data_IF_427529914062
#
_entry.id   IF_427529914062
#
_cell.length_a   1.000
_cell.length_b   1.000
_cell.length_c   1.000
_cell.angle_alpha   90.00
_cell.angle_beta   90.00
_cell.angle_gamma   90.00
#
_symmetry.space_group_name_H-M   'P 1'
#
loop_
_entity.id
_entity.type
_entity.pdbx_description
1 polymer ?
#
# COMPACT_ATOMS: atom_id res chain seq x y z
N UNK A 1 15.09 3.96 28.22
CA UNK A 1 13.92 4.75 26.93
C UNK A 1 13.71 6.04 26.73
N UNK A 2 14.17 6.67 25.90
CA UNK A 2 13.36 8.28 26.24
C UNK A 2 12.27 8.02 25.27
N UNK A 3 10.80 8.10 25.71
CA UNK A 3 9.81 8.19 24.76
C UNK A 3 10.17 9.24 23.80
N UNK A 4 9.62 8.91 22.43
CA UNK A 4 10.37 9.81 21.15
C UNK A 4 9.06 11.46 21.93
N UNK A 5 10.21 12.24 21.69
CA UNK A 5 9.34 13.63 21.60
C UNK A 5 7.86 13.57 20.69
N UNK A 6 6.65 14.46 21.07
CA UNK A 6 5.73 14.70 20.06
C UNK A 6 6.06 15.34 18.62
N UNK A 7 7.40 15.88 18.72
CA UNK A 7 7.89 15.97 17.67
C UNK A 7 8.48 14.97 16.84
N UNK A 8 9.16 14.30 17.15
CA UNK A 8 9.61 13.05 16.37
C UNK A 8 8.37 12.22 15.97
N UNK A 9 7.54 12.05 16.67
CA UNK A 9 6.15 11.45 16.29
C UNK A 9 5.52 11.88 14.78
N UNK A 10 5.44 13.67 15.09
CA UNK A 10 4.85 13.83 14.04
C UNK A 10 5.70 14.08 12.19
N UNK A 11 6.95 13.78 12.80
CA UNK A 11 8.19 13.60 11.19
C UNK A 11 7.61 12.61 11.26
N UNK A 12 7.79 11.30 11.78
CA UNK A 12 7.74 9.88 11.72
C UNK A 12 6.46 9.54 10.84
N UNK A 13 5.47 10.11 10.94
CA UNK A 13 4.00 10.40 10.64
C UNK A 13 4.45 10.68 8.79
N UNK A 14 4.43 12.10 9.03
CA UNK A 14 4.95 13.24 7.61
C UNK A 14 6.25 12.32 7.02
N UNK A 15 6.56 11.55 7.09
CA UNK A 15 7.88 10.68 6.27
C UNK A 15 7.12 9.47 5.96
N UNK A 16 6.31 8.51 6.47
CA UNK A 16 5.12 7.81 5.77
C UNK A 16 4.55 8.43 4.59
N UNK A 17 3.75 9.29 5.02
CA UNK A 17 2.49 10.25 4.01
C UNK A 17 3.87 10.48 3.07
N UNK A 18 5.00 11.27 2.73
CA UNK A 18 5.78 11.34 1.70
C UNK A 18 5.74 10.29 1.13
N UNK A 19 6.35 9.31 1.12
CA UNK A 19 6.81 7.64 1.04
C UNK A 19 5.62 7.53 0.20
N UNK A 20 4.05 7.43 0.79
CA UNK A 20 3.62 7.02 0.15
C UNK A 20 2.71 7.58 -0.71
N UNK A 21 2.69 9.23 -0.62
CA UNK A 21 2.94 10.01 -1.82
C UNK A 21 3.33 9.68 -3.26
N UNK A 22 4.72 9.92 -3.18
CA UNK A 22 5.59 9.41 -3.83
C UNK A 22 5.89 8.28 -4.76
N UNK A 23 4.89 7.03 -3.86
CA UNK A 23 4.45 5.97 -4.43
C UNK A 23 3.07 5.92 -5.58
N UNK A 24 2.42 6.47 -5.13
CA UNK A 24 1.15 7.19 -5.71
C UNK A 24 1.64 8.20 -7.06
N UNK A 25 2.57 9.25 -6.44
CA UNK A 25 3.15 9.66 -8.00
C UNK A 25 3.34 8.67 -9.15
N UNK A 26 4.23 8.29 -9.06
CA UNK A 26 4.61 6.74 -10.33
C UNK A 26 3.56 6.53 -11.15
N UNK A 27 2.58 5.37 -10.49
CA UNK A 27 1.52 5.19 -11.30
C UNK A 27 0.76 6.56 -11.63
N UNK A 28 0.45 7.60 -11.61
CA UNK A 28 0.21 8.77 -12.06
C UNK A 28 0.83 9.12 -13.08
N UNK A 29 1.91 9.60 -13.12
CA UNK A 29 2.82 9.92 -14.18
C UNK A 29 2.38 8.38 -15.09
N UNK A 30 2.84 7.86 -14.63
CA UNK A 30 2.11 6.34 -15.60
C UNK A 30 1.45 6.26 -16.63
N UNK A 31 0.15 6.48 -15.93
CA UNK A 31 -1.23 6.71 -16.34
C UNK A 31 -1.53 7.98 -17.64
N UNK A 32 -0.89 8.95 -17.35
CA UNK A 32 -0.46 9.72 -18.02
C UNK A 32 0.04 9.20 -19.43
N UNK A 33 1.36 8.77 -19.52
CA UNK A 33 2.00 8.50 -19.99
C UNK A 33 1.25 7.53 -21.30
N UNK A 34 0.54 6.62 -20.74
CA UNK A 34 -0.45 5.49 -21.58
C UNK A 34 -1.47 5.79 -21.71
N UNK A 35 -2.40 6.77 -21.66
CA UNK A 35 -3.64 7.46 -21.84
C UNK A 35 -2.85 8.26 -23.61
N UNK A 36 -1.64 8.81 -23.28
CA UNK A 36 -1.34 9.85 -24.40
C UNK A 36 -1.10 8.77 -25.67
N UNK A 37 -0.24 7.50 -25.05
CA UNK A 37 0.76 7.00 -26.33
C UNK A 37 -0.55 5.38 -26.69
N UNK A 38 -1.72 5.01 -26.08
CA UNK A 38 -2.57 4.42 -26.26
C UNK A 38 -3.10 4.88 -27.56
N UNK A 39 -2.58 3.94 -28.59
CA UNK A 39 -3.20 4.79 -30.14
C UNK A 39 -4.08 3.40 -31.04
N UNK A 40 -5.03 3.30 -31.10
CA UNK A 40 -5.81 2.20 -32.04
C UNK A 40 -6.82 2.12 -31.46
N UNK A 41 -7.51 0.61 -31.87
CA UNK A 41 -8.97 -0.13 -31.80
C UNK A 41 -8.64 -0.82 -30.18
N UNK A 42 -9.76 -1.36 -29.52
CA UNK A 42 -9.46 -2.04 -28.06
C UNK A 42 -9.37 -3.39 -28.66
N UNK A 43 -8.74 -4.29 -28.36
CA UNK A 43 -8.50 -5.48 -28.77
C UNK A 43 -8.41 -6.41 -27.41
N UNK A 44 -9.34 -6.98 -26.66
CA UNK A 44 -9.13 -8.32 -25.70
C UNK A 44 -8.34 -9.59 -25.68
N UNK A 45 -7.19 -9.50 -25.20
CA UNK A 45 -6.22 -10.40 -25.55
C UNK A 45 -5.78 -10.54 -24.18
N UNK A 46 -5.02 -11.66 -24.34
CA UNK A 46 -4.62 -12.21 -22.91
C UNK A 46 -4.10 -11.52 -21.89
N UNK A 47 -3.37 -10.46 -21.99
CA UNK A 47 -2.53 -9.48 -21.02
C UNK A 47 -4.01 -8.84 -20.11
N UNK A 48 -4.97 -8.53 -20.78
CA UNK A 48 -5.89 -7.84 -19.69
C UNK A 48 -6.33 -8.95 -18.49
N UNK A 49 -6.44 -9.86 -18.98
CA UNK A 49 -6.80 -11.24 -18.33
C UNK A 49 -5.84 -11.34 -17.09
N UNK A 50 -4.73 -11.56 -17.58
CA UNK A 50 -3.70 -11.22 -16.09
C UNK A 50 -3.61 -10.47 -15.79
N UNK A 51 -3.74 -9.16 -16.38
CA UNK A 51 -3.75 -7.48 -15.64
C UNK A 51 -4.83 -7.95 -14.34
N UNK A 52 -5.72 -7.95 -14.96
CA UNK A 52 -7.00 -8.04 -14.32
C UNK A 52 -6.87 -8.89 -12.87
N UNK A 53 -6.56 -9.92 -13.17
CA UNK A 53 -6.15 -11.36 -12.38
C UNK A 53 -4.99 -11.04 -11.33
N UNK A 54 -3.83 -10.14 -11.58
CA UNK A 54 -3.27 -9.63 -10.86
C UNK A 54 -3.56 -8.50 -9.87
N UNK A 55 -4.46 -7.60 -10.70
CA UNK A 55 -5.28 -6.88 -9.78
C UNK A 55 -5.52 -6.95 -9.17
N UNK A 56 -7.03 -7.58 -9.10
CA UNK A 56 -7.81 -8.34 -8.35
C UNK A 56 -6.24 -8.74 -6.94
N UNK A 57 -5.81 -10.00 -7.42
CA UNK A 57 -4.85 -10.69 -6.29
C UNK A 57 -3.85 -9.67 -5.35
N UNK A 58 -3.61 -8.00 -6.15
CA UNK A 58 -2.88 -7.36 -5.02
C UNK A 58 -4.06 -6.65 -4.13
N UNK A 59 -4.96 -6.91 -4.39
CA UNK A 59 -6.31 -6.06 -3.62
C UNK A 59 -6.52 -6.83 -2.29
N UNK A 60 -6.34 -8.32 -2.51
CA UNK A 60 -6.99 -9.34 -1.43
C UNK A 60 -5.44 -9.51 -0.82
N UNK A 61 -4.21 -9.51 -1.82
CA UNK A 61 -2.93 -9.75 -0.94
C UNK A 61 -2.67 -8.33 -0.16
N UNK A 62 -2.73 -7.29 -0.48
CA UNK A 62 -2.19 -6.10 0.04
C UNK A 62 -1.92 -5.85 1.79
N UNK A 63 -3.82 -6.50 2.15
CA UNK A 63 -4.32 -6.42 3.53
C UNK A 63 -3.59 -7.35 4.61
N UNK A 64 -3.63 -8.90 4.26
CA UNK A 64 -3.41 -9.75 4.72
C UNK A 64 -1.60 -9.85 4.83
N UNK A 65 -0.90 -9.45 3.60
CA UNK A 65 0.22 -9.29 4.20
C UNK A 65 0.70 -8.18 5.01
N UNK A 66 0.35 -6.51 5.06
CA UNK A 66 0.13 -5.99 6.20
C UNK A 66 -0.09 -6.60 7.32
N UNK A 67 -0.88 -7.13 7.37
CA UNK A 67 -1.01 -8.09 8.66
C UNK A 67 -0.37 -8.63 9.25
N UNK A 68 0.25 -9.82 8.24
CA UNK A 68 1.37 -10.76 8.82
C UNK A 68 2.88 -9.71 9.31
N UNK A 69 2.91 -8.75 8.22
CA UNK A 69 4.07 -8.25 8.72
C UNK A 69 4.19 -7.05 9.91
N UNK A 70 2.81 -6.47 9.99
CA UNK A 70 2.53 -5.85 11.40
C UNK A 70 2.65 -7.15 12.97
N UNK A 71 1.90 -8.31 12.67
CA UNK A 71 2.11 -9.40 13.85
C UNK A 71 3.92 -9.30 14.49
N UNK A 72 4.74 -9.08 13.28
CA UNK A 72 5.81 -9.18 13.76
C UNK A 72 6.15 -8.19 14.62
N UNK A 73 4.94 -6.85 15.22
CA UNK A 73 5.68 -6.04 15.65
C UNK A 73 5.71 -6.45 17.38
N UNK A 74 5.13 -7.62 17.75
CA UNK A 74 5.23 -7.92 18.99
C UNK A 74 6.61 -8.21 19.23
N UNK A 75 7.62 -8.58 18.95
CA UNK A 75 8.86 -9.12 19.05
C UNK A 75 9.92 -7.50 18.88
N UNK A 76 9.44 -6.79 18.28
CA UNK A 76 10.32 -5.66 17.90
C UNK A 76 10.46 -4.39 18.97
N UNK A 77 12.22 -4.30 19.17
CA UNK A 77 11.97 -2.65 19.99
C UNK A 77 11.79 -1.58 19.60
N UNK A 78 11.36 -1.48 18.01
CA UNK A 78 11.16 -0.25 17.00
C UNK A 78 9.62 -0.40 16.53
N UNK A 79 8.48 -0.51 17.27
CA UNK A 79 7.11 -1.25 16.32
C UNK A 79 6.28 0.19 15.35
N UNK A 80 6.92 1.13 15.84
CA UNK A 80 7.02 1.96 14.47
C UNK A 80 7.46 1.75 13.32
N UNK A 81 9.00 1.10 13.33
CA UNK A 81 9.52 0.75 12.26
C UNK A 81 9.22 -0.06 11.50
N UNK A 82 8.37 -1.34 12.19
CA UNK A 82 7.41 -2.47 11.76
C UNK A 82 6.34 -1.67 10.92
N UNK A 83 5.78 -0.75 11.35
CA UNK A 83 4.23 -0.19 10.88
C UNK A 83 4.84 0.10 9.59
N UNK A 84 5.43 1.33 9.38
CA UNK A 84 6.00 2.18 8.08
C UNK A 84 6.60 1.08 7.38
N UNK A 85 7.35 -0.28 7.76
CA UNK A 85 7.75 -1.33 6.66
C UNK A 85 6.50 -1.87 5.84
N UNK A 86 5.29 -2.35 6.83
CA UNK A 86 4.25 -3.01 6.60
C UNK A 86 3.23 -2.46 5.54
N UNK A 87 3.59 -0.89 5.78
CA UNK A 87 2.77 -0.02 5.13
C UNK A 87 3.08 0.02 3.31
N UNK A 88 4.61 0.30 3.58
CA UNK A 88 4.97 0.27 1.95
C UNK A 88 5.39 -0.64 1.29
N UNK A 89 5.29 -1.92 2.05
CA UNK A 89 5.02 -3.29 1.19
C UNK A 89 3.65 -3.18 0.65
N UNK A 90 2.66 -3.33 1.69
CA UNK A 90 1.59 -3.38 1.47
C UNK A 90 0.93 -1.88 0.26
N UNK A 91 1.43 -1.05 0.32
CA UNK A 91 1.41 -0.11 -1.06
C UNK A 91 2.12 -0.88 -2.16
N UNK A 92 3.53 -1.07 -2.14
CA UNK A 92 3.74 -1.38 -3.69
C UNK A 92 3.35 -2.64 -4.32
N UNK A 93 2.88 -3.52 -3.59
CA UNK A 93 1.86 -4.46 -3.79
C UNK A 93 0.76 -3.93 -4.96
N UNK A 94 -0.22 -2.90 -4.44
CA UNK A 94 -0.83 -2.71 -4.60
C UNK A 94 -0.33 -1.35 -5.93
N UNK A 95 0.82 -0.71 -6.11
CA UNK A 95 1.17 -0.15 -6.88
C UNK A 95 1.67 -1.19 -8.21
N UNK A 96 2.09 -2.06 -8.40
CA UNK A 96 2.42 -3.40 -9.34
C UNK A 96 1.57 -3.58 -9.96
N UNK A 97 0.17 -3.73 -9.25
CA UNK A 97 -1.03 -4.15 -9.68
C UNK A 97 -1.54 -3.31 -10.72
N UNK A 98 -1.40 -1.52 -9.95
CA UNK A 98 -1.71 -0.10 -10.76
C UNK A 98 -1.04 -0.76 -12.15
N UNK A 99 0.48 -0.39 -12.29
CA UNK A 99 1.28 -0.45 -13.29
C UNK A 99 0.96 -1.31 -14.63
N UNK A 100 0.70 -2.86 -13.55
CA UNK A 100 0.69 -3.95 -14.79
C UNK A 100 -0.83 -3.47 -15.48
N UNK A 101 -1.77 -2.98 -14.72
CA UNK A 101 -2.69 -2.91 -15.75
C UNK A 101 -2.96 -1.71 -16.68
N UNK A 102 -2.31 -0.44 -16.24
CA UNK A 102 -1.78 0.55 -17.13
C UNK A 102 -0.69 -0.06 -18.67
N UNK A 103 0.18 -0.68 -18.22
CA UNK A 103 0.91 -1.82 -19.28
C UNK A 103 -0.29 -2.17 -19.73
N UNK A 104 -1.22 -3.27 -19.79
CA UNK A 104 -1.89 -3.80 -20.37
C UNK A 104 -2.77 -3.02 -20.95
N UNK A 105 -3.32 -1.90 -20.88
CA UNK A 105 -4.44 -0.39 -21.41
C UNK A 105 -2.89 -0.22 -22.55
N UNK A 106 -2.20 -0.38 -22.78
CA UNK A 106 -1.15 0.31 -23.48
C UNK A 106 -1.00 -0.31 -24.58
N UNK A 107 -1.11 -2.07 -24.12
CA UNK A 107 -0.97 -2.90 -25.23
C UNK A 107 -2.18 -3.10 -25.77
N UNK A 108 -3.36 -3.27 -25.52
CA UNK A 108 -4.24 -3.79 -25.66
C UNK A 108 -5.31 -3.30 -25.57
N UNK A 109 -5.28 -1.82 -25.08
CA UNK A 109 -6.62 -1.14 -25.18
C UNK A 109 -7.76 -1.29 -23.95
N UNK A 110 -7.82 -2.48 -23.63
CA UNK A 110 -9.08 -2.10 -22.64
C UNK A 110 -9.25 -1.48 -21.44
N UNK A 111 -10.68 -1.04 -21.60
CA UNK A 111 -10.89 0.04 -20.51
C UNK A 111 -10.98 -0.76 -19.15
N UNK A 112 -11.26 -2.09 -18.93
CA UNK A 112 -10.94 -2.89 -18.24
C UNK A 112 -10.03 -2.65 -17.37
N UNK A 113 -8.87 -2.49 -17.93
CA UNK A 113 -7.36 -2.62 -17.08
C UNK A 113 -7.56 -1.22 -16.62
N UNK A 114 -7.92 -0.42 -17.25
CA UNK A 114 -7.60 1.33 -16.80
C UNK A 114 -8.82 1.11 -15.97
N UNK A 115 -9.89 0.68 -15.86
CA UNK A 115 -10.71 1.01 -14.90
C UNK A 115 -10.12 -0.07 -13.60
N UNK A 116 -9.66 -0.97 -13.51
CA UNK A 116 -8.96 -1.21 -12.27
C UNK A 116 -7.86 -0.83 -11.66
N UNK A 117 -6.67 -0.39 -12.90
CA UNK A 117 -5.38 1.01 -12.47
C UNK A 117 -6.05 1.95 -11.43
N UNK A 118 -7.35 2.47 -11.91
CA UNK A 118 -7.59 3.48 -11.16
C UNK A 118 -8.62 3.04 -9.86
N UNK A 119 -8.96 1.76 -10.01
CA UNK A 119 -9.22 1.45 -8.71
C UNK A 119 -8.18 0.92 -7.34
N UNK A 120 -7.16 0.60 -7.88
CA UNK A 120 -6.18 0.16 -7.50
C UNK A 120 -5.27 1.20 -6.99
N UNK A 121 -5.46 2.30 -7.63
CA UNK A 121 -4.76 3.45 -7.19
C UNK A 121 -5.35 4.26 -6.03
N UNK A 122 -6.14 4.53 -6.45
CA UNK A 122 -7.52 4.72 -5.08
C UNK A 122 -6.89 4.23 -3.87
N UNK A 123 -7.41 2.88 -3.82
CA UNK A 123 -6.70 2.01 -2.79
C UNK A 123 -6.03 1.91 -2.53
N UNK A 124 -4.26 2.47 -3.30
CA UNK A 124 -3.45 3.15 -3.01
C UNK A 124 -3.47 4.62 -2.12
N UNK A 125 -4.32 5.54 -2.83
CA UNK A 125 -4.62 6.52 -1.59
C UNK A 125 -5.41 6.22 -0.23
N UNK A 126 -6.00 5.11 -0.01
CA UNK A 126 -6.83 5.07 1.20
C UNK A 126 -6.03 4.70 2.09
N UNK A 127 -4.65 4.01 1.62
CA UNK A 127 -3.31 3.86 2.58
C UNK A 127 -2.92 4.90 3.07
N UNK A 128 -3.27 5.59 3.01
CA UNK A 128 -2.72 7.16 3.39
C UNK A 128 -2.55 7.42 5.09
N UNK A 129 -1.28 7.02 5.56
CA UNK A 129 -1.15 7.15 7.10
C UNK A 129 -1.53 8.53 7.56
N UNK A 130 -2.59 8.24 9.18
CA UNK A 130 -2.69 9.16 9.51
C UNK A 130 -2.31 9.53 11.41
N UNK A 131 -2.29 10.49 11.60
CA UNK A 131 -1.83 10.32 12.99
C UNK A 131 -2.52 9.69 13.77
N UNK A 132 -3.51 9.40 13.93
CA UNK A 132 -4.69 8.98 14.33
C UNK A 132 -4.57 7.70 13.91
N UNK A 133 -4.44 6.73 13.16
CA UNK A 133 -4.30 5.63 12.65
C UNK A 133 -3.04 5.10 12.95
N UNK A 134 -1.89 6.08 12.81
CA UNK A 134 -0.82 4.82 13.90
C UNK A 134 -0.84 5.14 15.11
N UNK A 135 -1.12 6.29 15.82
CA UNK A 135 -1.30 5.75 17.26
C UNK A 135 -2.46 5.08 18.00
N UNK A 136 -3.61 5.24 16.92
CA UNK A 136 -4.51 3.74 17.37
C UNK A 136 -3.79 2.38 17.62
N UNK A 137 -2.51 2.13 16.55
CA UNK A 137 -2.28 1.03 16.02
C UNK A 137 -1.62 0.46 17.56
N UNK A 138 -0.65 1.92 17.59
CA UNK A 138 0.34 1.41 18.92
C UNK A 138 -0.19 1.05 20.17
N UNK A 139 -1.33 1.91 20.00
CA UNK A 139 -1.84 1.43 21.69
C UNK A 139 -2.68 0.16 21.63
N UNK A 140 -2.87 -0.24 20.38
CA UNK A 140 -3.52 -1.33 20.42
C UNK A 140 -2.74 -2.55 20.67
N UNK A 141 -1.13 -2.43 20.15
CA UNK A 141 -0.19 -2.90 20.13
C UNK A 141 0.59 -3.53 21.52
N UNK A 142 0.94 -2.00 22.22
CA UNK A 142 1.17 -1.59 23.52
C UNK A 142 0.41 -2.70 24.75
N UNK A 143 -0.92 -2.94 24.30
CA UNK A 143 -2.11 -3.42 25.20
C UNK A 143 -1.90 -5.07 24.95
N UNK A 144 -1.78 -5.46 23.59
CA UNK A 144 -1.08 -6.77 23.60
C UNK A 144 -0.02 -7.24 23.99
N UNK A 145 1.73 -6.37 23.97
CA UNK A 145 2.15 -6.70 25.12
C UNK A 145 2.22 -6.80 26.47
N UNK A 146 1.21 -6.39 26.85
CA UNK A 146 1.26 -6.28 28.36
C UNK A 146 0.50 -7.24 28.76
N UNK A 147 -0.11 -7.76 27.97
CA UNK A 147 -1.54 -8.55 28.43
C UNK A 147 -0.58 -10.32 28.23
N UNK A 148 0.27 -10.13 27.57
CA UNK A 148 1.14 -10.88 27.07
C UNK A 148 1.97 -11.50 28.54
N UNK A 149 2.34 -10.04 28.50
CA UNK A 149 3.57 -10.58 30.01
C UNK A 149 2.90 -10.91 31.19
N UNK A 150 1.55 -10.27 31.50
CA UNK A 150 0.55 -11.06 32.52
C UNK A 150 0.42 -12.32 32.29
N UNK A 151 0.01 -12.86 31.04
CA UNK A 151 0.09 -14.26 30.88
C UNK A 151 1.86 -15.43 31.23
N UNK A 152 2.76 -14.58 31.63
CA UNK A 152 3.97 -15.23 31.31
C UNK A 152 4.53 -14.64 32.61
N UNK A 153 4.11 -14.18 33.53
CA UNK A 153 4.44 -13.63 35.31
C UNK A 153 3.66 -14.78 35.88
#
# INVERSE_FOLDING_TARGET
MQQPTSGDFNQQVTTMQIIIGALAMGPLTFALVALLTARGEPTEGPLTKIALVMGLGAIFLSGPVRRLLQAKAQNSAYPIGVYQTALIVSAAILEGGVLMNLVAHMQERSNWTLAMAALLWVSLLLKMPTRAGVTRWLEQEGRRQRDEAVLRG
#
